data_IF_001724104296
#
_entry.id   IF_001724104296
#
_cell.length_a   1.000
_cell.length_b   1.000
_cell.length_c   1.000
_cell.angle_alpha   90.00
_cell.angle_beta   90.00
_cell.angle_gamma   90.00
#
_symmetry.space_group_name_H-M   'P 1'
#
loop_
_entity.id
_entity.type
_entity.pdbx_description
1 polymer ?
#
# COMPACT_ATOMS: atom_id res chain seq x y z
N UNK A 1 30.87 -35.76 30.10
CA UNK A 1 29.82 -34.93 30.59
C UNK A 1 29.07 -34.50 29.37
N UNK A 2 28.32 -35.40 28.77
CA UNK A 2 27.50 -34.90 27.75
C UNK A 2 26.17 -33.64 28.46
N UNK A 3 26.18 -32.56 27.77
CA UNK A 3 25.53 -31.26 28.32
C UNK A 3 24.29 -30.94 27.08
N UNK A 4 23.38 -31.70 26.49
CA UNK A 4 22.33 -31.50 25.78
C UNK A 4 21.65 -30.21 26.12
N UNK A 5 22.17 -28.82 24.92
CA UNK A 5 21.50 -27.94 24.72
C UNK A 5 19.62 -27.95 24.39
N UNK A 6 18.87 -28.14 25.07
CA UNK A 6 17.57 -28.04 24.36
C UNK A 6 17.38 -26.30 23.94
N UNK A 7 17.19 -26.63 22.37
CA UNK A 7 16.62 -25.82 21.87
C UNK A 7 15.35 -25.01 21.96
N UNK A 8 14.54 -24.12 22.98
CA UNK A 8 13.50 -23.25 22.90
C UNK A 8 12.97 -23.19 21.90
N UNK A 9 12.08 -23.70 21.24
CA UNK A 9 10.96 -23.62 20.12
C UNK A 9 10.67 -22.63 20.56
N UNK A 10 10.13 -21.35 19.35
CA UNK A 10 9.79 -19.94 20.48
C UNK A 10 8.30 -20.33 20.62
N UNK A 11 7.65 -19.82 21.22
CA UNK A 11 6.24 -20.14 21.93
C UNK A 11 4.63 -19.89 21.39
N UNK A 12 4.85 -20.79 20.37
CA UNK A 12 3.70 -21.03 19.55
C UNK A 12 1.95 -20.31 20.23
N UNK A 13 1.13 -20.17 19.26
CA UNK A 13 -0.12 -19.60 20.10
C UNK A 13 -0.92 -20.29 20.62
N UNK A 14 -1.34 -20.05 21.93
CA UNK A 14 -2.39 -21.26 21.84
C UNK A 14 -3.80 -21.52 21.00
N UNK A 15 -4.21 -22.58 21.09
CA UNK A 15 -5.20 -23.02 20.20
C UNK A 15 -6.47 -21.81 20.26
N UNK A 16 -6.80 -21.31 21.59
CA UNK A 16 -7.86 -20.03 21.96
C UNK A 16 -7.20 -19.09 20.79
N UNK A 17 -5.89 -18.62 21.24
CA UNK A 17 -5.34 -17.94 20.56
C UNK A 17 -5.72 -17.54 19.03
N UNK A 18 -4.92 -18.54 18.75
CA UNK A 18 -5.21 -19.37 17.17
C UNK A 18 -6.58 -19.06 16.88
N UNK A 19 -7.52 -19.66 16.85
CA UNK A 19 -8.87 -19.70 16.68
C UNK A 19 -9.72 -18.02 17.20
N UNK A 20 -8.86 -17.59 17.75
CA UNK A 20 -9.65 -15.90 17.96
C UNK A 20 -8.85 -14.77 16.56
N UNK A 21 -7.98 -15.34 16.23
CA UNK A 21 -6.89 -14.65 15.55
C UNK A 21 -7.70 -15.33 13.84
N UNK A 22 -8.02 -16.31 13.89
CA UNK A 22 -8.95 -16.77 12.96
C UNK A 22 -10.07 -16.29 12.18
N UNK A 23 -10.66 -16.34 13.55
CA UNK A 23 -11.98 -15.26 13.70
C UNK A 23 -12.09 -14.37 13.48
N UNK A 24 -11.08 -13.55 13.50
CA UNK A 24 -10.83 -11.92 13.25
C UNK A 24 -10.54 -11.52 11.91
N UNK A 25 -9.72 -12.46 11.01
CA UNK A 25 -9.17 -12.49 9.94
C UNK A 25 -10.46 -12.93 8.86
N UNK A 26 -11.25 -13.82 9.39
CA UNK A 26 -12.90 -13.95 8.78
C UNK A 26 -13.68 -13.12 8.34
N UNK A 27 -13.96 -11.90 9.56
CA UNK A 27 -14.81 -10.94 9.50
C UNK A 27 -14.01 -10.04 9.34
N UNK A 28 -12.42 -9.60 9.08
CA UNK A 28 -12.13 -8.65 8.34
C UNK A 28 -12.60 -9.23 6.17
N UNK A 29 -12.16 -10.92 6.30
CA UNK A 29 -12.74 -10.60 4.87
C UNK A 29 -14.19 -10.53 4.67
N UNK A 30 -15.40 -10.51 5.50
CA UNK A 30 -16.50 -10.59 5.23
C UNK A 30 -17.15 -8.64 5.16
N UNK A 31 -16.00 -8.52 5.68
CA UNK A 31 -16.10 -6.49 5.77
C UNK A 31 -15.69 -6.22 4.92
N UNK A 32 -14.30 -6.36 3.93
CA UNK A 32 -14.39 -6.33 2.74
C UNK A 32 -14.83 -6.42 1.62
N UNK A 33 -15.36 -6.97 1.52
CA UNK A 33 -16.58 -7.93 0.71
C UNK A 33 -17.59 -6.81 0.63
N UNK A 34 -18.08 -6.61 1.93
CA UNK A 34 -19.37 -5.63 2.37
C UNK A 34 -18.96 -4.47 1.42
N UNK A 35 -17.80 -3.65 1.75
CA UNK A 35 -16.89 -2.20 0.96
C UNK A 35 -17.27 -2.39 -0.22
N UNK A 36 -16.49 -3.67 -0.85
CA UNK A 36 -16.53 -3.57 -2.55
C UNK A 36 -17.90 -3.76 -3.28
N UNK A 37 -18.89 -4.64 -2.16
CA UNK A 37 -20.31 -3.90 -2.97
C UNK A 37 -21.31 -2.39 -2.78
N UNK A 38 -21.02 -2.28 -1.55
CA UNK A 38 -21.86 -1.31 -0.94
C UNK A 38 -21.08 0.17 -0.61
N UNK A 39 -19.62 0.09 -0.90
CA UNK A 39 -18.60 1.13 -0.51
C UNK A 39 -18.60 1.26 1.58
N UNK A 40 -17.53 2.24 1.79
CA UNK A 40 -17.61 2.57 3.01
C UNK A 40 -18.82 3.40 3.68
N UNK A 41 -19.99 3.85 3.09
CA UNK A 41 -20.67 4.12 3.52
C UNK A 41 -21.39 2.95 3.82
N UNK A 42 -21.92 2.31 3.40
CA UNK A 42 -22.49 0.89 3.09
C UNK A 42 -22.13 0.17 4.06
N UNK A 43 -20.34 0.04 5.17
CA UNK A 43 -20.68 -0.37 5.97
C UNK A 43 -21.06 -0.48 7.26
N UNK A 44 -21.58 -1.68 8.09
CA UNK A 44 -22.26 -1.58 9.27
C UNK A 44 -22.00 -2.80 9.67
N UNK A 45 -21.56 -2.58 11.41
CA UNK A 45 -21.60 -3.92 12.48
C UNK A 45 -22.41 -4.89 12.36
N UNK A 46 -23.81 -4.41 11.70
CA UNK A 46 -24.94 -5.11 11.67
C UNK A 46 -24.68 -5.98 10.47
N UNK A 47 -24.16 -5.29 9.54
CA UNK A 47 -24.10 -6.27 7.92
C UNK A 47 -22.79 -7.21 7.99
N UNK A 48 -22.10 -6.76 8.81
CA UNK A 48 -20.60 -7.48 9.43
C UNK A 48 -21.62 -9.31 9.94
N UNK A 49 -22.26 -8.82 10.96
CA UNK A 49 -22.91 -9.91 11.54
C UNK A 49 -23.88 -10.74 10.90
N UNK A 50 -24.56 -10.14 9.95
CA UNK A 50 -25.59 -10.49 9.35
C UNK A 50 -25.07 -11.56 8.20
N UNK A 51 -23.75 -11.29 7.54
CA UNK A 51 -23.04 -11.67 6.31
C UNK A 51 -22.29 -13.05 7.28
N UNK A 52 -22.02 -12.82 8.76
CA UNK A 52 -20.61 -14.34 9.19
C UNK A 52 -21.83 -15.04 9.73
N UNK A 53 -21.06 -16.32 10.08
CA UNK A 53 -22.16 -17.29 10.81
C UNK A 53 -21.86 -16.99 12.88
N UNK A 54 -21.45 -15.84 12.59
CA UNK A 54 -21.31 -15.03 14.23
C UNK A 54 -22.20 -14.06 14.69
N UNK A 55 -22.39 -14.37 15.75
CA UNK A 55 -23.43 -13.45 16.40
C UNK A 55 -23.09 -11.94 16.69
N UNK A 56 -24.20 -10.74 16.94
CA UNK A 56 -23.78 -9.87 16.51
C UNK A 56 -22.24 -9.08 18.14
N UNK A 57 -23.54 -10.04 19.31
CA UNK A 57 -22.14 -9.70 20.09
C UNK A 57 -20.57 -10.37 19.73
N UNK A 58 -20.47 -11.41 19.07
CA UNK A 58 -18.97 -11.77 18.81
C UNK A 58 -18.27 -10.87 17.81
N UNK A 59 -19.39 -10.53 17.22
CA UNK A 59 -18.46 -9.20 16.35
C UNK A 59 -18.25 -8.15 16.69
N UNK A 60 -18.41 -7.46 18.05
CA UNK A 60 -18.22 -6.12 18.73
C UNK A 60 -17.28 -6.67 20.07
N UNK A 61 -16.83 -8.03 19.96
CA UNK A 61 -15.44 -8.11 20.72
C UNK A 61 -13.96 -8.63 20.10
N UNK A 62 -14.90 -8.51 19.01
CA UNK A 62 -13.43 -7.99 17.80
C UNK A 62 -12.73 -6.10 17.17
N UNK A 63 -14.08 -5.46 17.56
CA UNK A 63 -14.48 -4.70 17.02
C UNK A 63 -14.82 -3.65 17.60
N UNK A 64 -14.74 -2.86 18.37
CA UNK A 64 -14.99 -1.68 19.55
C UNK A 64 -15.99 -1.07 19.00
N UNK A 65 -15.95 -0.66 17.42
CA UNK A 65 -16.84 0.18 16.10
C UNK A 65 -16.83 -0.10 14.89
N UNK A 66 -17.37 0.72 13.96
CA UNK A 66 -17.26 0.31 12.72
C UNK A 66 -15.68 1.15 12.17
N UNK A 67 -15.87 2.09 13.13
CA UNK A 67 -13.98 2.94 12.53
C UNK A 67 -12.82 1.52 12.85
N UNK A 68 -13.43 1.41 13.80
CA UNK A 68 -12.20 0.47 14.43
C UNK A 68 -11.87 -1.32 13.68
N UNK A 69 -12.92 -1.09 13.08
CA UNK A 69 -12.39 -2.56 12.06
C UNK A 69 -12.60 -1.87 10.42
N UNK A 70 -12.86 -0.33 10.37
CA UNK A 70 -12.06 0.28 8.94
C UNK A 70 -10.53 0.06 9.10
N UNK A 71 -10.18 0.78 10.69
CA UNK A 71 -8.74 0.19 10.46
C UNK A 71 -8.19 -0.71 10.61
N UNK A 72 -8.62 -2.23 11.10
CA UNK A 72 -8.49 -3.18 10.62
C UNK A 72 -8.22 -3.64 8.88
N UNK A 73 -9.46 -3.45 8.53
CA UNK A 73 -8.86 -3.05 6.85
C UNK A 73 -7.85 -2.54 6.09
N UNK A 74 -7.85 -1.39 6.74
CA UNK A 74 -6.43 -0.53 6.35
C UNK A 74 -5.13 -1.12 6.50
N UNK A 75 -4.83 -2.08 7.94
CA UNK A 75 -4.09 -2.66 8.42
C UNK A 75 -3.68 -4.08 7.37
N UNK A 76 -5.15 -4.27 6.89
CA UNK A 76 -4.67 -5.28 5.40
C UNK A 76 -4.56 -5.45 4.19
N UNK A 77 -4.56 -3.57 4.25
CA UNK A 77 -4.13 -2.95 2.56
C UNK A 77 -3.01 -2.80 3.23
N UNK A 78 -2.43 -2.33 3.90
CA UNK A 78 -0.71 -1.93 3.98
C UNK A 78 -0.06 -3.42 4.18
N UNK A 79 -0.39 -4.69 4.49
CA UNK A 79 0.49 -5.74 4.73
C UNK A 79 0.30 -5.89 3.54
N UNK A 80 -0.56 -5.74 2.36
CA UNK A 80 -0.64 -6.70 1.31
C UNK A 80 0.20 -5.34 -0.21
N UNK A 81 0.09 -4.25 0.17
CA UNK A 81 1.22 -3.31 -0.52
C UNK A 81 2.46 -3.52 -0.01
N UNK A 82 2.65 -3.40 1.03
CA UNK A 82 4.42 -3.51 1.41
C UNK A 82 4.57 -4.90 1.13
N UNK A 83 3.61 -5.97 0.66
CA UNK A 83 4.50 -7.37 0.23
C UNK A 83 4.35 -7.19 -1.36
N UNK A 84 3.87 -6.25 -1.90
CA UNK A 84 4.05 -5.77 -3.13
C UNK A 84 5.16 -4.77 -3.47
N UNK A 85 5.38 -4.19 -2.63
CA UNK A 85 6.74 -2.95 -2.43
C UNK A 85 7.73 -4.00 -2.51
N UNK A 86 7.91 -5.09 -1.55
CA UNK A 86 9.20 -5.88 -1.24
C UNK A 86 9.62 -6.55 -3.12
N UNK A 87 8.37 -7.07 -3.29
CA UNK A 87 9.04 -7.86 -4.52
C UNK A 87 9.48 -7.03 -5.68
N UNK A 88 9.21 -5.57 -5.97
CA UNK A 88 9.23 -4.67 -6.79
C UNK A 88 10.88 -4.22 -6.13
N UNK A 89 11.04 -3.86 -4.98
CA UNK A 89 12.62 -3.90 -4.67
C UNK A 89 13.51 -4.54 -5.35
N UNK A 90 13.12 -5.70 -5.11
CA UNK A 90 14.15 -6.72 -5.90
C UNK A 90 14.55 -6.74 -7.39
N UNK A 91 13.72 -5.77 -7.75
CA UNK A 91 13.96 -5.08 -9.56
C UNK A 91 15.05 -5.46 -9.62
N UNK A 92 15.71 -5.82 -11.15
CA UNK A 92 17.53 -5.78 -10.92
C UNK A 92 17.29 -4.34 -11.94
N UNK A 93 17.99 -2.97 -11.69
CA UNK A 93 18.08 -2.12 -11.96
C UNK A 93 19.02 -0.53 -11.03
N UNK A 94 19.23 0.33 -11.29
CA UNK A 94 19.95 0.66 -10.92
C UNK A 94 18.86 1.48 -9.41
N UNK A 95 19.04 2.09 -8.19
CA UNK A 95 17.89 2.63 -7.39
C UNK A 95 17.00 3.63 -7.76
N UNK A 96 17.09 4.42 -8.92
CA UNK A 96 16.02 5.30 -9.41
C UNK A 96 14.74 4.26 -9.48
N UNK A 97 15.60 3.21 -10.90
CA UNK A 97 14.47 2.29 -11.59
C UNK A 97 13.76 0.99 -10.19
N UNK A 98 14.42 0.66 -9.17
CA UNK A 98 13.85 0.45 -8.01
C UNK A 98 12.83 1.56 -7.00
N UNK A 99 13.01 2.60 -7.34
CA UNK A 99 11.91 3.19 -6.64
C UNK A 99 10.91 3.66 -7.37
N UNK A 100 11.14 4.05 -9.27
CA UNK A 100 10.01 3.43 -10.05
C UNK A 100 9.17 2.19 -9.76
N UNK A 101 10.10 1.00 -9.35
CA UNK A 101 9.11 -0.23 -9.48
C UNK A 101 7.96 -0.19 -8.45
N UNK A 102 8.75 0.71 -7.25
CA UNK A 102 7.77 0.97 -6.00
C UNK A 102 6.49 1.07 -6.69
N UNK A 103 6.86 2.46 -7.51
CA UNK A 103 5.24 3.02 -7.48
C UNK A 103 4.87 2.05 -8.37
N UNK A 104 5.26 1.30 -9.48
CA UNK A 104 4.57 0.69 -10.36
C UNK A 104 3.49 -0.80 -9.27
N UNK A 105 3.97 -1.00 -8.64
CA UNK A 105 3.48 -1.44 -6.95
C UNK A 105 2.34 -0.71 -6.70
N UNK A 106 2.14 0.31 -6.48
CA UNK A 106 1.59 1.12 -6.04
C UNK A 106 0.49 1.44 -6.73
N UNK A 107 0.77 1.63 -8.17
CA UNK A 107 -0.53 1.44 -8.81
C UNK A 107 -1.29 0.50 -9.53
N UNK A 108 -0.18 -0.71 -9.49
CA UNK A 108 -0.91 -2.13 -9.87
C UNK A 108 -1.92 -2.15 -8.32
N UNK A 109 -1.26 -1.57 -7.19
CA UNK A 109 -2.14 -2.15 -5.70
C UNK A 109 -3.74 -1.73 -5.86
N UNK A 110 -3.68 -0.35 -6.09
CA UNK A 110 -4.73 0.91 -6.47
C UNK A 110 -5.75 0.31 -6.96
N UNK A 111 -5.33 -0.24 -8.80
CA UNK A 111 -6.23 -0.78 -9.88
C UNK A 111 -6.37 -2.27 -9.23
N UNK A 112 -6.05 -3.09 -8.28
CA UNK A 112 -6.27 -4.10 -7.96
C UNK A 112 -7.85 -4.39 -6.91
N UNK A 113 -7.35 -3.34 -5.65
CA UNK A 113 -7.85 -3.56 -4.55
C UNK A 113 -7.94 -2.18 -4.36
N UNK A 114 -9.23 -1.31 -5.50
CA UNK A 114 -9.60 -0.10 -5.45
C UNK A 114 -9.87 0.57 -3.86
N UNK A 115 -11.37 -0.63 -3.39
CA UNK A 115 -11.34 -0.81 -1.96
C UNK A 115 -10.72 -0.61 -0.83
N UNK A 116 -10.08 -1.42 -0.71
CA UNK A 116 -8.36 -1.49 0.13
C UNK A 116 -7.71 0.11 0.28
N UNK A 117 -7.32 0.39 -0.81
CA UNK A 117 -6.55 1.58 -1.24
C UNK A 117 -7.33 2.65 -0.52
N UNK A 118 -8.57 2.71 -0.62
CA UNK A 118 -9.66 3.92 -0.18
C UNK A 118 -9.51 4.07 1.38
N UNK A 119 -9.18 2.49 1.93
CA UNK A 119 -9.30 2.28 3.34
C UNK A 119 -8.06 3.12 4.36
N UNK A 120 -7.18 3.10 3.21
CA UNK A 120 -5.98 3.62 4.09
C UNK A 120 -6.11 5.17 3.96
N UNK A 121 -6.71 5.61 3.01
CA UNK A 121 -7.19 7.36 3.44
C UNK A 121 -8.12 7.48 4.17
N UNK A 122 -8.80 6.29 4.27
CA UNK A 122 -10.17 7.41 5.26
C UNK A 122 -9.66 6.80 7.13
N UNK A 123 -8.31 6.07 7.24
CA UNK A 123 -8.00 5.60 8.51
C UNK A 123 -7.39 7.07 8.84
N UNK A 124 -6.81 7.97 7.96
CA UNK A 124 -5.87 8.95 8.66
C UNK A 124 -7.13 10.23 8.82
N UNK A 125 -8.23 10.04 8.94
CA UNK A 125 -9.35 10.87 9.22
C UNK A 125 -8.99 10.45 10.95
N UNK A 126 -9.60 12.12 11.47
CA UNK A 126 -9.76 12.20 12.96
C UNK A 126 -10.83 11.85 13.18
N UNK A 127 -12.57 11.20 12.35
CA UNK A 127 -13.59 10.89 12.58
C UNK A 127 -13.41 9.26 13.03
N UNK A 128 -11.68 8.42 12.38
CA UNK A 128 -11.76 7.09 12.29
C UNK A 128 -10.78 7.01 13.57
N UNK A 129 -9.56 8.08 13.30
CA UNK A 129 -8.59 7.58 14.41
C UNK A 129 -9.38 7.68 15.92
N UNK A 130 -9.91 8.60 16.17
CA UNK A 130 -10.94 8.79 17.95
C UNK A 130 -11.53 7.63 17.96
N UNK A 131 -12.20 6.86 17.34
CA UNK A 131 -12.84 5.76 17.80
C UNK A 131 -12.24 4.74 17.49
N UNK A 132 -11.08 4.39 16.79
CA UNK A 132 -10.49 3.37 16.71
C UNK A 132 -9.49 2.77 17.64
N UNK A 133 -9.56 1.29 18.10
CA UNK A 133 -8.73 0.99 19.54
C UNK A 133 -7.31 1.38 19.05
N UNK A 134 -6.60 1.84 20.60
CA UNK A 134 -5.29 1.93 20.52
C UNK A 134 -4.14 0.67 19.43
N UNK A 135 -4.54 -0.24 19.99
CA UNK A 135 -3.76 -1.94 19.65
C UNK A 135 -4.10 -1.62 17.80
N UNK A 136 -5.14 -1.34 17.31
CA UNK A 136 -5.05 -0.82 16.12
C UNK A 136 -4.53 0.09 15.21
N UNK A 137 -4.77 1.14 16.01
CA UNK A 137 -3.40 2.43 15.26
C UNK A 137 -1.80 2.33 15.31
N UNK A 138 -1.79 1.36 16.39
CA UNK A 138 -0.27 1.07 16.55
C UNK A 138 0.27 0.11 15.26
N UNK A 139 -1.13 -0.89 15.47
CA UNK A 139 -0.36 -1.79 14.35
C UNK A 139 -0.41 -0.99 12.95
N UNK A 140 -1.29 -0.09 12.51
CA UNK A 140 -1.06 0.72 11.39
C UNK A 140 -0.42 1.58 11.26
N UNK A 141 0.28 2.34 12.57
CA UNK A 141 1.33 2.83 12.56
C UNK A 141 2.96 2.12 12.35
N UNK A 142 2.63 1.01 12.80
CA UNK A 142 4.10 0.15 13.05
C UNK A 142 4.16 -0.47 11.09
N UNK A 143 3.09 -0.60 10.14
CA UNK A 143 3.49 -0.92 8.90
C UNK A 143 3.33 0.45 8.18
N UNK A 144 3.22 1.11 8.41
CA UNK A 144 3.30 2.56 7.59
C UNK A 144 4.72 2.79 7.69
N UNK A 145 5.13 2.60 9.10
CA UNK A 145 6.88 3.07 9.43
C UNK A 145 7.40 1.78 8.61
N UNK A 146 7.06 0.58 8.25
CA UNK A 146 7.41 -0.16 7.42
C UNK A 146 7.90 0.06 5.86
N UNK A 147 6.61 0.64 5.50
CA UNK A 147 6.63 1.06 3.42
C UNK A 147 7.53 2.16 3.89
N UNK A 148 7.44 3.13 4.45
CA UNK A 148 8.84 4.22 4.57
C UNK A 148 10.06 3.97 4.51
N UNK A 149 9.98 2.85 5.47
CA UNK A 149 11.87 2.31 5.52
C UNK A 149 12.01 1.83 4.45
N UNK A 150 11.22 0.85 3.21
CA UNK A 150 11.59 0.54 1.71
C UNK A 150 11.91 2.10 1.10
N UNK A 151 11.31 2.86 1.34
CA UNK A 151 11.58 4.35 0.50
C UNK A 151 13.07 4.34 1.15
N UNK A 152 13.20 4.89 2.17
CA UNK A 152 14.32 5.46 3.02
C UNK A 152 15.42 4.62 2.66
N UNK A 153 15.80 3.37 2.59
CA UNK A 153 16.73 2.82 2.16
C UNK A 153 16.80 2.64 0.61
N UNK A 154 16.21 2.74 -0.20
CA UNK A 154 16.20 2.40 -1.42
C UNK A 154 17.23 4.47 -2.23
N UNK A 155 16.33 5.13 -1.26
CA UNK A 155 17.37 6.87 -1.22
C UNK A 155 18.43 7.11 -0.82
N UNK A 156 18.70 6.09 0.29
CA UNK A 156 20.43 5.80 1.17
C UNK A 156 21.08 5.10 -0.16
N UNK A 157 21.03 3.86 -0.23
CA UNK A 157 21.72 3.37 -1.11
C UNK A 157 21.71 4.16 -3.03
N UNK A 158 20.81 5.22 -3.24
CA UNK A 158 20.93 5.40 -4.61
C UNK A 158 22.41 6.91 -3.94
N UNK A 159 22.33 7.53 -2.75
CA UNK A 159 22.85 8.64 -2.64
C UNK A 159 24.44 8.17 -2.24
N UNK A 160 24.19 6.53 -1.48
CA UNK A 160 25.46 5.95 -1.53
C UNK A 160 26.60 5.39 -2.72
N UNK A 161 25.93 5.70 -3.80
CA UNK A 161 26.30 5.27 -4.86
C UNK A 161 26.67 6.58 -6.29
N UNK A 162 25.72 8.07 -5.71
CA UNK A 162 26.11 9.21 -6.26
C UNK A 162 25.29 9.26 -7.44
N UNK A 163 24.26 8.50 -7.21
CA UNK A 163 23.45 8.74 -8.28
C UNK A 163 21.82 10.44 -7.54
N UNK A 164 22.07 10.21 -6.85
CA UNK A 164 21.03 11.39 -5.99
C UNK A 164 21.90 12.50 -4.89
N UNK A 165 22.13 13.54 -4.91
CA UNK A 165 23.19 14.32 -3.89
C UNK A 165 21.78 14.92 -3.18
N UNK A 166 22.20 14.35 -1.90
CA UNK A 166 21.57 14.57 -0.75
C UNK A 166 22.07 15.72 0.14
N UNK A 167 23.27 16.09 -0.58
CA UNK A 167 23.91 17.84 1.02
C UNK A 167 22.97 18.85 0.25
N UNK A 168 22.09 18.97 -0.57
CA UNK A 168 21.21 20.01 -0.85
C UNK A 168 20.41 20.92 0.48
N UNK A 169 19.85 21.38 0.15
CA UNK A 169 18.72 22.16 1.44
C UNK A 169 17.86 21.51 1.33
N UNK A 170 17.41 20.71 0.97
CA UNK A 170 16.13 19.48 1.58
C UNK A 170 16.19 18.50 1.68
N UNK A 171 15.78 18.55 3.03
CA UNK A 171 16.29 16.94 3.83
C UNK A 171 15.62 15.84 3.34
N UNK A 172 16.74 14.75 3.23
CA UNK A 172 16.24 13.49 2.58
C UNK A 172 14.60 12.87 2.95
N UNK A 173 14.19 13.36 4.09
CA UNK A 173 12.97 13.27 4.56
C UNK A 173 11.91 13.55 3.60
N UNK A 174 12.27 14.98 3.55
CA UNK A 174 10.81 15.99 2.92
C UNK A 174 11.08 14.72 1.46
N UNK A 175 12.02 14.52 0.58
CA UNK A 175 11.85 14.27 -0.89
C UNK A 175 11.77 13.03 -0.76
N UNK A 176 11.39 12.02 0.76
CA UNK A 176 10.95 10.64 0.52
C UNK A 176 9.29 11.03 1.01
N UNK A 177 9.24 12.31 1.51
CA UNK A 177 7.84 12.51 1.68
C UNK A 177 7.14 12.72 0.49
N UNK A 178 7.82 13.50 -0.37
CA UNK A 178 7.00 14.50 -1.59
C UNK A 178 6.47 13.41 -2.34
N UNK A 179 7.74 11.83 -2.56
CA UNK A 179 7.48 11.32 -3.94
C UNK A 179 6.82 10.39 -2.96
N UNK A 180 6.26 10.21 -1.97
CA UNK A 180 5.26 9.24 -1.48
C UNK A 180 3.86 9.73 -1.13
N UNK A 181 3.34 11.08 -1.07
CA UNK A 181 2.95 12.14 -1.05
C UNK A 181 2.30 12.41 -2.76
N UNK A 182 3.12 12.37 -3.61
CA UNK A 182 2.73 12.68 -5.29
C UNK A 182 2.19 11.32 -5.33
N UNK A 183 3.02 10.05 -5.33
CA UNK A 183 2.49 8.54 -5.80
C UNK A 183 0.92 8.21 -5.31
N UNK A 184 0.94 8.34 -3.81
CA UNK A 184 -0.35 8.74 -3.21
C UNK A 184 -1.70 9.29 -3.70
N UNK A 185 -1.50 11.08 -3.97
CA UNK A 185 -2.33 11.50 -4.87
C UNK A 185 -2.48 10.99 -6.20
N UNK A 186 -1.38 10.74 -6.78
CA UNK A 186 -1.91 10.38 -8.27
C UNK A 186 -2.49 9.60 -8.50
N UNK A 187 -2.24 8.30 -7.50
CA UNK A 187 -3.27 6.78 -7.76
C UNK A 187 -4.48 7.31 -6.89
N UNK A 188 -4.97 8.08 -5.99
CA UNK A 188 -5.94 8.15 -5.74
C UNK A 188 -7.09 9.09 -6.46
N UNK A 189 -6.44 10.39 -7.18
CA UNK A 189 -7.14 10.97 -8.06
C UNK A 189 -7.47 9.97 -9.40
N UNK A 190 -6.93 9.36 -10.36
CA UNK A 190 -6.94 8.43 -11.28
C UNK A 190 -7.43 7.16 -11.07
N UNK A 191 -7.70 6.47 -9.76
CA UNK A 191 -8.86 6.10 -8.88
C UNK A 191 -10.18 6.13 -8.55
N UNK A 192 -10.08 7.39 -8.38
CA UNK A 192 -11.66 7.77 -8.24
C UNK A 192 -12.39 7.47 -9.03
N UNK A 193 -14.05 7.43 -8.57
CA UNK A 193 -14.98 6.87 -9.04
C UNK A 193 -15.66 8.65 -10.13
N UNK A 194 -15.12 9.63 -9.17
CA UNK A 194 -15.83 11.12 -9.83
C UNK A 194 -14.38 11.34 -11.20
N UNK A 195 -15.20 11.73 -12.17
CA UNK A 195 -14.13 12.54 -13.35
C UNK A 195 -14.01 13.98 -13.52
N UNK A 196 -12.75 13.71 -12.43
CA UNK A 196 -12.44 15.25 -12.31
C UNK A 196 -11.96 15.95 -13.87
N UNK A 197 -11.94 16.82 -14.25
CA UNK A 197 -11.43 17.66 -15.35
C UNK A 197 -9.87 17.88 -15.64
N UNK A 198 -9.26 17.94 -14.75
CA UNK A 198 -8.39 17.81 -14.32
C UNK A 198 -7.45 16.52 -14.33
N UNK A 199 -7.97 15.15 -14.14
CA UNK A 199 -7.75 14.09 -14.58
C UNK A 199 -8.20 13.66 -15.95
N UNK A 200 -9.39 13.80 -16.31
CA UNK A 200 -9.71 13.76 -17.80
C UNK A 200 -8.94 14.21 -19.20
N UNK A 201 -8.08 15.63 -18.81
CA UNK A 201 -7.26 16.70 -19.57
C UNK A 201 -5.37 16.07 -19.36
N UNK A 202 -5.15 15.22 -18.25
CA UNK A 202 -4.26 14.27 -18.03
C UNK A 202 -4.26 13.49 -18.72
N UNK A 203 -5.16 12.42 -19.10
CA UNK A 203 -5.47 11.31 -19.31
C UNK A 203 -5.69 11.48 -21.14
N UNK A 204 -5.80 12.54 -21.31
CA UNK A 204 -6.46 12.75 -22.89
C UNK A 204 -4.67 13.43 -23.79
N UNK A 205 -3.55 13.77 -22.85
CA UNK A 205 -1.98 14.25 -23.40
C UNK A 205 -1.05 13.67 -22.81
N UNK A 206 -1.20 12.38 -21.69
CA UNK A 206 -0.32 11.82 -21.22
C UNK A 206 -0.37 10.16 -21.40
N UNK A 207 0.28 9.38 -22.08
CA UNK A 207 0.41 7.77 -22.28
C UNK A 207 0.22 7.26 -20.70
N UNK A 208 1.62 8.14 -19.82
CA UNK A 208 1.65 7.76 -18.35
C UNK A 208 1.80 8.65 -17.18
N UNK A 209 0.22 9.44 -16.95
CA UNK A 209 0.65 10.50 -15.58
C UNK A 209 1.17 10.15 -15.00
N UNK A 210 1.00 8.86 -14.36
CA UNK A 210 1.93 8.82 -12.98
C UNK A 210 3.17 8.69 -13.16
N UNK A 211 3.85 8.04 -14.34
CA UNK A 211 5.36 7.98 -14.77
C UNK A 211 5.64 9.47 -14.77
N UNK A 212 5.02 10.37 -15.38
CA UNK A 212 5.33 11.89 -15.75
C UNK A 212 5.54 12.71 -14.76
N UNK A 213 4.34 12.15 -13.36
CA UNK A 213 4.86 12.73 -12.21
C UNK A 213 5.85 12.25 -11.77
N UNK A 214 6.59 11.21 -11.43
CA UNK A 214 7.57 10.79 -11.10
C UNK A 214 8.56 10.96 -11.63
N UNK A 215 9.13 11.11 -12.47
CA UNK A 215 9.80 11.64 -13.40
C UNK A 215 10.35 13.05 -13.01
N UNK A 216 9.20 14.05 -13.11
CA UNK A 216 9.10 15.74 -12.38
C UNK A 216 9.68 15.48 -11.37
N UNK A 217 9.35 14.64 -10.49
CA UNK A 217 10.02 14.69 -9.05
C UNK A 217 11.14 14.38 -8.80
N UNK A 218 11.68 13.26 -9.84
CA UNK A 218 13.07 13.04 -9.26
C UNK A 218 14.22 13.91 -10.39
N UNK A 219 13.55 14.03 -11.54
CA UNK A 219 14.62 15.10 -12.36
C UNK A 219 14.81 16.24 -11.37
N UNK A 220 13.47 16.79 -10.96
CA UNK A 220 13.76 17.88 -10.20
C UNK A 220 14.60 18.18 -8.11
N UNK A 221 14.99 16.62 -7.77
CA UNK A 221 15.98 16.69 -6.69
C UNK A 221 17.21 16.27 -7.85
N UNK A 222 17.79 15.67 -9.22
CA UNK A 222 19.13 15.46 -9.70
C UNK A 222 19.01 13.98 -9.53
N UNK A 223 17.92 13.16 -9.43
CA UNK A 223 18.22 11.76 -9.47
C UNK A 223 18.74 11.44 -11.00
N UNK A 224 19.99 10.72 -10.84
CA UNK A 224 20.45 10.27 -11.79
C UNK A 224 20.06 8.73 -12.18
N UNK A 225 20.03 8.18 -13.41
CA UNK A 225 20.16 9.14 -14.96
C UNK A 225 18.75 9.90 -14.76
N UNK A 226 18.65 11.41 -15.51
CA UNK A 226 17.48 11.52 -15.68
C UNK A 226 16.39 11.33 -17.05
N UNK A 227 15.60 11.69 -16.79
CA UNK A 227 14.47 11.23 -17.81
C UNK A 227 15.10 11.30 -18.95
N UNK A 228 15.90 12.66 -19.22
CA UNK A 228 15.78 12.84 -20.59
C UNK A 228 17.40 11.83 -21.27
N UNK A 229 17.74 11.41 -20.11
CA UNK A 229 19.26 10.44 -20.68
C UNK A 229 18.42 8.92 -20.90
N UNK A 230 17.22 8.56 -20.03
CA UNK A 230 17.13 6.94 -19.94
C UNK A 230 15.54 7.16 -19.67
N UNK A 231 15.12 5.60 -20.41
CA UNK A 231 13.75 5.28 -20.78
C UNK A 231 13.09 5.10 -20.07
N UNK A 232 12.81 5.65 -18.75
CA UNK A 232 11.66 5.16 -17.64
C UNK A 232 10.32 4.26 -17.90
N UNK A 233 9.94 4.87 -19.34
CA UNK A 233 8.52 3.73 -19.73
C UNK A 233 9.22 2.43 -20.13
N UNK A 234 10.24 1.82 -20.71
CA UNK A 234 10.59 0.78 -20.53
C UNK A 234 10.49 -0.15 -19.00
N UNK A 235 11.15 0.78 -18.43
CA UNK A 235 11.97 0.16 -16.76
C UNK A 235 9.87 -0.14 -16.44
N UNK A 236 9.29 1.07 -16.72
CA UNK A 236 7.52 0.67 -16.48
C UNK A 236 7.62 -0.65 -16.81
N UNK A 237 7.57 -0.58 -18.22
CA UNK A 237 6.79 -1.94 -18.68
C UNK A 237 8.00 -3.37 -18.45
N UNK A 238 9.25 -2.91 -17.74
CA UNK A 238 9.43 -4.34 -17.70
C UNK A 238 9.23 -5.07 -16.05
N UNK A 239 8.96 -4.15 -15.43
CA UNK A 239 8.04 -4.09 -14.04
C UNK A 239 7.07 -4.81 -14.16
N UNK A 240 6.10 -4.71 -14.77
CA UNK A 240 4.87 -5.18 -15.11
C UNK A 240 5.66 -6.66 -15.64
N UNK A 241 6.30 -7.00 -16.67
CA UNK A 241 6.45 -8.11 -17.29
C UNK A 241 7.88 -9.04 -16.38
N UNK A 242 8.41 -8.61 -15.37
CA UNK A 242 9.22 -9.62 -15.13
C UNK A 242 8.70 -9.37 -13.24
N UNK A 243 8.06 -8.48 -12.47
CA UNK A 243 7.68 -8.61 -11.66
C UNK A 243 6.53 -9.10 -11.30
N UNK A 244 5.73 -8.44 -12.29
CA UNK A 244 4.10 -8.45 -11.68
C UNK A 244 3.27 -9.04 -12.95
N UNK A 245 3.74 -10.06 -13.70
CA UNK A 245 2.96 -10.44 -14.95
C UNK A 245 1.43 -11.20 -14.78
N UNK A 246 1.26 -11.97 -13.38
CA UNK A 246 -0.11 -11.74 -13.61
C UNK A 246 -0.81 -11.29 -12.86
N UNK A 247 -0.84 -9.69 -12.27
CA UNK A 247 -1.24 -8.51 -12.09
C UNK A 247 -1.80 -7.69 -12.98
N UNK A 248 -0.76 -7.55 -13.71
CA UNK A 248 -0.74 -6.72 -15.31
C UNK A 248 -1.83 -7.60 -16.20
N UNK A 249 -1.67 -9.03 -16.42
CA UNK A 249 -2.48 -9.69 -17.16
C UNK A 249 -4.13 -9.54 -16.67
N UNK A 250 -4.10 -9.41 -15.40
CA UNK A 250 -6.03 -9.03 -14.69
C UNK A 250 -6.38 -8.16 -14.60
N UNK A 251 -5.27 -6.81 -14.94
CA UNK A 251 -5.58 -5.80 -14.92
C UNK A 251 -5.79 -5.50 -16.98
N UNK A 252 -5.50 -5.59 -17.66
CA UNK A 252 -5.71 -5.99 -19.36
C UNK A 252 -6.79 -6.63 -19.15
N UNK A 253 -7.28 -7.51 -18.97
CA UNK A 253 -8.54 -8.34 -18.97
C UNK A 253 -9.22 -7.59 -18.75
N UNK A 254 -9.40 -6.92 -17.73
CA UNK A 254 -10.75 -6.32 -16.87
C UNK A 254 -10.85 -4.98 -17.53
N UNK A 255 -9.77 -4.26 -18.01
CA UNK A 255 -10.02 -3.08 -19.23
C UNK A 255 -10.73 -3.55 -20.37
N UNK A 256 -10.92 -4.44 -21.05
CA UNK A 256 -11.38 -5.41 -22.11
C UNK A 256 -12.69 -6.05 -22.23
N UNK A 257 -13.65 -5.85 -20.77
CA UNK A 257 -14.75 -6.08 -21.28
C UNK A 257 -15.51 -4.47 -20.37
#
# INVERSE_FOLDING_TARGET
VSGSLSATKPSGLTRKQQALLDREQELIAIAFEVVKREGFTGLTMDKVAAASSYSKGTVYNHFTSKEDLIAALATKALSQEIAMFKRASAFKGNNREKLLAVHVAYALFCCLEPALSNCVLSCRTPAVTEKSSEKRLAAMNSLEAELLSLGDQIMELGAARGEVDMSGSIPATSIVFANWAMGFGANALFNSASESGAVVRVQETCENPILDCINLLLDGVGWKPLSTEFNYQETWQRVLDEIFPEEAAFIRQSKSL
#
